data_IF_650867846030
#
_entry.id   IF_650867846030
#
_cell.length_a   1.000
_cell.length_b   1.000
_cell.length_c   1.000
_cell.angle_alpha   90.00
_cell.angle_beta   90.00
_cell.angle_gamma   90.00
#
_symmetry.space_group_name_H-M   'P 1'
#
loop_
_entity.id
_entity.type
_entity.pdbx_description
1 polymer ?
#
# COMPACT_ATOMS: atom_id res chain seq x y z
N UNK A 1 -12.64 -2.34 12.53
CA UNK A 1 -11.84 -1.31 11.87
C UNK A 1 -11.05 -0.96 12.94
N UNK A 2 -10.61 -0.73 14.12
CA UNK A 2 -9.68 -0.87 15.30
C UNK A 2 -8.46 -1.11 14.52
N UNK A 3 -8.58 -2.69 14.81
CA UNK A 3 -7.38 -3.94 14.05
C UNK A 3 -6.41 -3.11 12.57
N UNK A 4 -7.47 -2.79 11.76
CA UNK A 4 -7.06 -2.19 10.43
C UNK A 4 -6.08 -0.59 10.60
N UNK A 5 -6.54 -0.01 11.23
CA UNK A 5 -6.10 1.37 11.46
C UNK A 5 -4.63 1.16 12.57
N UNK A 6 -4.99 0.35 13.13
CA UNK A 6 -3.77 -0.29 14.32
C UNK A 6 -2.99 0.03 13.69
N UNK A 7 -2.94 -1.53 12.55
CA UNK A 7 -2.00 -2.05 11.22
C UNK A 7 -1.36 -0.77 10.04
N UNK A 8 -2.82 -0.16 10.05
CA UNK A 8 -2.24 1.47 9.43
C UNK A 8 -1.08 1.68 9.95
N UNK A 9 -1.26 2.27 11.08
CA UNK A 9 -0.45 3.17 11.94
C UNK A 9 0.69 2.12 12.65
N UNK A 10 1.27 1.23 12.68
CA UNK A 10 2.46 0.20 12.89
C UNK A 10 3.10 0.86 11.24
N UNK A 11 2.82 0.72 10.73
CA UNK A 11 3.63 0.90 9.11
C UNK A 11 3.88 2.06 9.13
N UNK A 12 3.00 3.60 9.17
CA UNK A 12 3.40 4.73 9.54
C UNK A 12 4.42 5.22 10.79
N UNK A 13 4.91 4.24 11.50
CA UNK A 13 5.45 4.47 12.80
C UNK A 13 6.64 3.69 12.00
N UNK A 14 6.83 2.53 11.58
CA UNK A 14 7.98 1.85 10.63
C UNK A 14 8.77 2.91 9.66
N UNK A 15 7.77 3.17 8.87
CA UNK A 15 8.32 4.33 7.28
C UNK A 15 8.58 5.54 8.43
N UNK A 16 8.37 6.00 9.31
CA UNK A 16 8.78 7.55 10.04
C UNK A 16 9.85 7.09 10.97
N UNK A 17 9.98 6.41 11.22
CA UNK A 17 11.28 5.55 11.96
C UNK A 17 12.38 5.25 11.38
N UNK A 18 12.30 4.45 9.80
CA UNK A 18 13.12 4.47 8.97
C UNK A 18 13.91 5.80 8.37
N UNK A 19 13.04 6.67 7.76
CA UNK A 19 13.17 7.85 7.43
C UNK A 19 13.64 8.82 8.70
N UNK A 20 13.13 8.90 9.54
CA UNK A 20 14.17 9.77 10.85
C UNK A 20 15.72 9.31 10.87
N UNK A 21 15.29 7.92 10.79
CA UNK A 21 16.86 7.67 11.22
C UNK A 21 18.16 8.35 9.93
N UNK A 22 17.67 9.31 8.76
CA UNK A 22 18.29 9.30 8.00
C UNK A 22 18.51 10.39 8.53
N UNK A 23 18.26 11.77 9.20
CA UNK A 23 17.65 12.71 9.78
C UNK A 23 16.62 13.02 9.59
N UNK A 24 16.08 14.36 10.00
CA UNK A 24 14.80 15.57 9.61
C UNK A 24 14.75 15.67 8.12
N UNK A 25 13.40 16.05 7.49
CA UNK A 25 13.05 16.44 6.38
C UNK A 25 13.87 18.22 6.03
N UNK A 26 14.36 18.16 5.06
CA UNK A 26 14.98 19.67 5.17
C UNK A 26 14.75 20.44 4.23
N UNK A 27 14.11 19.86 2.91
CA UNK A 27 13.44 20.27 1.48
C UNK A 27 12.15 20.25 1.35
N UNK A 28 11.44 20.65 0.59
CA UNK A 28 10.23 20.93 0.14
C UNK A 28 9.65 19.18 -0.67
N UNK A 29 10.52 18.82 -1.30
CA UNK A 29 11.01 17.56 -1.67
C UNK A 29 10.96 16.94 -0.78
N UNK A 30 11.73 16.46 0.42
CA UNK A 30 11.97 15.67 0.89
C UNK A 30 10.57 15.58 1.88
N UNK A 31 9.99 16.63 2.48
CA UNK A 31 8.68 16.48 3.06
C UNK A 31 7.76 15.75 2.14
N UNK A 32 7.60 15.98 1.01
CA UNK A 32 6.19 16.13 0.09
C UNK A 32 7.04 14.17 -0.47
N UNK A 33 7.86 14.06 -0.40
CA UNK A 33 8.18 12.24 -0.26
C UNK A 33 7.95 11.39 1.23
N UNK A 34 8.24 12.39 2.19
CA UNK A 34 8.23 12.29 3.27
C UNK A 34 6.54 11.79 3.14
N UNK A 35 5.74 13.04 3.30
CA UNK A 35 4.13 12.92 3.65
C UNK A 35 3.68 11.69 2.81
N UNK A 36 3.93 11.23 1.40
CA UNK A 36 3.56 10.51 0.25
C UNK A 36 3.70 8.95 0.90
N UNK A 37 5.07 8.71 1.26
CA UNK A 37 4.81 7.40 1.42
C UNK A 37 4.46 6.90 3.29
N UNK A 38 4.33 7.87 3.99
CA UNK A 38 3.41 7.94 5.27
C UNK A 38 2.24 7.73 5.16
N UNK A 39 1.49 8.15 4.06
CA UNK A 39 -0.19 7.82 3.62
C UNK A 39 0.04 6.66 2.52
N UNK A 40 1.08 6.29 1.86
CA UNK A 40 0.53 5.36 1.40
C UNK A 40 0.92 3.62 2.33
N UNK A 41 2.09 4.01 3.35
CA UNK A 41 2.19 2.79 4.48
C UNK A 41 0.97 3.19 5.35
N UNK A 42 0.17 3.87 5.34
CA UNK A 42 -1.02 3.48 6.31
C UNK A 42 -1.96 2.92 5.76
N UNK A 43 -2.37 3.49 4.14
CA UNK A 43 -3.39 2.80 3.02
C UNK A 43 -3.15 1.27 3.00
N UNK A 44 -1.82 0.78 2.43
CA UNK A 44 -1.52 -0.21 2.05
C UNK A 44 -1.75 -0.89 3.97
N UNK A 45 -1.11 -0.59 4.30
CA UNK A 45 -1.10 -1.68 5.96
C UNK A 45 -2.57 -1.71 6.29
N UNK A 46 -2.93 -0.46 6.15
CA UNK A 46 -4.82 -0.93 6.70
C UNK A 46 -5.80 -2.06 5.72
N UNK A 47 -5.04 -1.84 4.38
CA UNK A 47 -5.86 -2.42 3.29
C UNK A 47 -5.19 -3.89 3.54
N UNK A 48 -4.11 -4.52 3.78
CA UNK A 48 -3.97 -5.53 3.92
C UNK A 48 -4.57 -5.97 5.23
N UNK A 49 -4.57 -5.67 6.04
CA UNK A 49 -5.21 -5.96 7.30
C UNK A 49 -6.62 -6.17 7.45
N UNK A 50 -7.14 -5.58 6.40
CA UNK A 50 -8.70 -6.05 5.84
C UNK A 50 -8.59 -7.02 5.23
N UNK A 51 -8.01 -7.16 4.12
CA UNK A 51 -7.88 -8.30 3.32
C UNK A 51 -7.50 -9.50 3.74
N UNK A 52 -6.81 -9.60 4.75
CA UNK A 52 -6.10 -11.34 6.09
C UNK A 52 -7.48 -11.44 6.50
N UNK A 53 -8.41 -10.77 7.01
CA UNK A 53 -9.97 -11.24 7.10
C UNK A 53 -10.68 -12.36 5.91
N UNK A 54 -10.53 -11.47 4.81
CA UNK A 54 -11.59 -12.29 3.70
C UNK A 54 -9.74 -13.64 3.05
N UNK A 55 -8.93 -13.62 3.71
CA UNK A 55 -8.42 -14.36 3.06
C UNK A 55 -8.96 -16.23 3.16
N UNK A 56 -9.38 -16.96 3.82
CA UNK A 56 -10.16 -18.32 3.82
C UNK A 56 -11.61 -17.76 2.40
N UNK A 57 -11.96 -16.82 1.98
CA UNK A 57 -12.71 -16.58 0.93
C UNK A 57 -12.35 -16.53 -0.67
N UNK A 58 -11.26 -16.23 -0.08
CA UNK A 58 -10.10 -15.85 -1.64
C UNK A 58 -9.02 -16.58 -1.85
N UNK A 59 -8.57 -17.66 -1.03
CA UNK A 59 -7.44 -18.25 -0.68
C UNK A 59 -7.74 -18.70 -2.70
N UNK A 60 -8.20 -19.49 -3.25
CA UNK A 60 -8.41 -19.74 -4.47
C UNK A 60 -8.25 -18.76 -5.60
N UNK A 61 -8.25 -17.36 -5.18
CA UNK A 61 -8.49 -16.52 -6.41
C UNK A 61 -7.04 -15.87 -6.63
N UNK A 62 -6.85 -15.91 -7.84
CA UNK A 62 -5.52 -15.65 -8.23
C UNK A 62 -5.22 -14.32 -7.85
N UNK A 63 -6.62 -13.28 -8.56
CA UNK A 63 -6.69 -11.82 -8.87
C UNK A 63 -6.70 -11.21 -6.88
N UNK A 64 -7.09 -11.86 -6.53
CA UNK A 64 -6.67 -11.56 -5.01
C UNK A 64 -5.17 -11.32 -3.95
N UNK A 65 -4.15 -12.70 -5.00
CA UNK A 65 -3.09 -12.89 -4.69
C UNK A 65 -2.08 -12.12 -5.11
N UNK A 66 -2.88 -11.29 -6.51
CA UNK A 66 -1.89 -10.56 -7.09
C UNK A 66 -2.15 -8.80 -6.84
N UNK A 67 -3.24 -8.83 -6.27
CA UNK A 67 -3.41 -7.37 -5.31
C UNK A 67 -2.63 -7.56 -4.15
N UNK A 68 -3.24 -8.46 -3.21
CA UNK A 68 -2.48 -8.76 -2.28
C UNK A 68 -0.82 -8.74 -2.31
N UNK A 69 -0.13 -9.40 -3.50
CA UNK A 69 1.57 -9.17 -3.25
C UNK A 69 2.42 -8.30 -4.10
N UNK A 70 1.22 -7.32 -4.68
CA UNK A 70 1.77 -5.76 -5.30
C UNK A 70 1.28 -5.28 -4.10
N UNK A 71 0.33 -5.44 -3.20
CA UNK A 71 0.65 -4.29 -1.70
C UNK A 71 1.91 -4.61 -1.09
N UNK A 72 1.85 -6.15 -0.67
CA UNK A 72 3.06 -6.12 -0.50
C UNK A 72 4.46 -5.39 -0.78
N UNK A 73 4.25 -5.61 -2.15
CA UNK A 73 5.45 -4.76 -3.16
C UNK A 73 5.43 -3.46 -2.86
N UNK A 74 4.58 -2.79 -2.71
CA UNK A 74 4.34 -1.30 -2.27
C UNK A 74 4.86 -1.05 -1.31
N UNK A 75 4.56 -1.77 0.28
CA UNK A 75 4.86 -1.83 1.44
C UNK A 75 6.36 -1.56 1.28
N UNK A 76 6.85 -2.79 0.58
CA UNK A 76 8.53 -2.80 0.50
C UNK A 76 8.91 -1.72 0.06
N UNK A 77 8.67 -1.06 -1.15
CA UNK A 77 9.23 -0.18 -2.26
C UNK A 77 8.82 1.42 -1.14
N UNK A 78 8.28 1.14 -0.58
CA UNK A 78 8.07 2.57 0.79
C UNK A 78 8.95 2.25 1.77
N UNK A 79 9.02 0.93 2.37
CA UNK A 79 10.27 1.11 3.28
C UNK A 79 11.45 1.59 3.18
N UNK A 80 12.21 0.67 1.53
CA UNK A 80 13.18 0.89 1.14
C UNK A 80 13.49 2.60 1.05
N UNK A 81 12.73 3.15 0.41
CA UNK A 81 12.76 4.71 -0.19
C UNK A 81 12.82 5.43 1.01
N UNK A 82 12.19 5.47 2.15
CA UNK A 82 12.01 5.51 3.25
C UNK A 82 13.96 5.40 4.23
N UNK A 83 13.92 4.43 4.05
CA UNK A 83 15.02 4.03 4.63
C UNK A 83 16.38 4.78 4.04
N UNK A 84 16.03 4.93 2.53
CA UNK A 84 17.38 5.10 1.74
C UNK A 84 17.48 6.67 1.16
N UNK A 85 16.17 7.52 1.90
CA UNK A 85 15.65 8.49 1.70
C UNK A 85 15.61 9.15 0.61
N UNK A 86 15.04 8.04 -0.32
CA UNK A 86 14.47 8.55 -1.88
C UNK A 86 13.44 9.53 -1.93
N UNK A 87 14.07 10.84 -2.64
CA UNK A 87 13.15 11.85 -2.73
C UNK A 87 12.37 12.16 -4.23
N UNK A 88 12.57 11.09 -5.18
CA UNK A 88 11.97 10.76 -6.22
C UNK A 88 10.44 10.38 -6.28
N UNK A 89 9.58 11.45 -6.46
CA UNK A 89 8.29 11.04 -6.26
C UNK A 89 7.92 10.11 -7.56
N UNK A 90 8.47 9.63 -8.37
CA UNK A 90 8.29 8.06 -9.49
C UNK A 90 8.08 6.73 -8.54
N UNK A 91 8.86 6.89 -7.50
CA UNK A 91 9.12 5.95 -6.89
C UNK A 91 8.17 5.71 -6.36
N UNK A 92 7.08 6.85 -5.74
CA UNK A 92 6.30 6.09 -4.92
C UNK A 92 4.97 6.36 -5.68
N UNK A 93 4.61 6.77 -7.02
CA UNK A 93 3.77 6.83 -8.05
C UNK A 93 3.82 4.87 -8.24
N UNK A 94 5.30 4.58 -8.87
CA UNK A 94 5.66 3.10 -8.49
C UNK A 94 4.37 2.47 -7.89
N UNK A 95 4.89 2.99 -6.64
CA UNK A 95 4.38 1.94 -4.90
C UNK A 95 2.95 1.89 -5.20
N UNK A 96 2.06 3.10 -5.89
CA UNK A 96 1.01 3.27 -5.93
C UNK A 96 0.23 2.61 -7.09
N UNK A 97 0.97 1.57 -7.91
CA UNK A 97 0.57 0.13 -8.29
C UNK A 97 -0.43 -0.91 -8.16
N UNK A 98 -0.80 -0.80 -7.06
CA UNK A 98 -1.62 -1.71 -6.80
C UNK A 98 -3.04 -1.16 -6.16
N UNK A 99 -3.39 0.29 -6.51
CA UNK A 99 -4.09 0.61 -6.37
C UNK A 99 -4.63 1.01 -7.73
N UNK A 100 -3.69 1.24 -8.70
CA UNK A 100 -4.16 1.45 -10.03
C UNK A 100 -4.91 -0.08 -10.23
N UNK A 101 -4.05 -1.13 -10.31
CA UNK A 101 -4.92 -2.31 -10.33
C UNK A 101 -6.28 -2.88 -9.73
N UNK A 102 -6.66 -2.34 -8.70
CA UNK A 102 -7.95 -2.22 -7.90
C UNK A 102 -8.82 -1.70 -8.28
N UNK A 103 -8.37 -0.60 -8.47
CA UNK A 103 -9.73 0.24 -9.58
C UNK A 103 -9.98 -0.44 -10.75
N UNK A 104 -8.89 -1.00 -11.55
CA UNK A 104 -8.89 -1.70 -12.92
C UNK A 104 -10.04 -2.93 -12.63
N UNK A 105 -9.74 -3.82 -11.53
CA UNK A 105 -10.31 -4.60 -11.25
C UNK A 105 -12.05 -4.58 -10.79
N UNK A 106 -11.89 -3.48 -9.84
CA UNK A 106 -13.82 -3.28 -9.73
C UNK A 106 -14.55 -2.87 -11.33
N UNK A 107 -13.59 -1.92 -11.82
CA UNK A 107 -14.41 -0.84 -12.90
C UNK A 107 -15.00 -2.66 -14.08
N UNK A 108 -13.57 -3.61 -14.29
CA UNK A 108 -13.99 -4.85 -14.97
C UNK A 108 -15.38 -5.46 -14.55
N UNK A 109 -14.90 -6.02 -12.69
CA UNK A 109 -16.32 -6.69 -12.15
C UNK A 109 -17.68 -5.96 -12.18
N UNK A 110 -17.14 -4.46 -12.22
CA UNK A 110 -19.05 -3.92 -12.49
C UNK A 110 -19.32 -3.64 -13.61
N UNK A 111 -18.91 -4.03 -14.80
CA UNK A 111 -19.13 -4.18 -16.19
C UNK A 111 -19.75 -5.19 -16.59
N UNK A 112 -19.09 -6.47 -16.16
CA UNK A 112 -19.88 -7.81 -16.54
C UNK A 112 -20.29 -8.14 -15.62
N UNK A 113 -20.65 -7.55 -14.54
CA UNK A 113 -22.25 -7.90 -13.25
C UNK A 113 -22.07 -8.42 -12.07
N UNK A 114 -20.58 -8.66 -12.09
CA UNK A 114 -19.97 -9.80 -11.15
C UNK A 114 -20.40 -9.58 -9.81
N UNK A 115 -20.46 -10.59 -8.89
CA UNK A 115 -20.77 -10.13 -7.77
C UNK A 115 -19.62 -10.38 -6.49
N UNK A 116 -18.13 -10.63 -7.04
CA UNK A 116 -17.45 -10.03 -6.29
C UNK A 116 -16.10 -9.17 -7.38
N UNK A 117 -15.31 -8.99 -6.78
CA UNK A 117 -14.14 -8.27 -6.81
C UNK A 117 -13.09 -9.45 -7.67
N UNK A 118 -13.07 -9.93 -6.71
CA UNK A 118 -12.14 -11.15 -6.93
C UNK A 118 -12.97 -12.21 -7.51
N UNK A 119 -12.75 -12.80 -9.19
CA UNK A 119 -13.42 -13.40 -9.60
C UNK A 119 -12.89 -14.88 -10.31
N UNK A 120 -11.29 -14.83 -10.13
CA UNK A 120 -10.48 -15.71 -10.45
C UNK A 120 -9.66 -15.83 -9.77
#
# INVERSE_FOLDING_TARGET
MIVQTLVGLVLVFASATLRLFQGRPKGEDEWSAFAVGIVLSFIDGFTVAYLVQFFPVFVGKFLFHLFLYTLLASISIVFYAMYRNITDIRVFAVASTPWFLIIVIIIIARILGLPSVFIF
#
